data_IF_880416519766
#
_entry.id   IF_880416519766
#
_cell.length_a   1.000
_cell.length_b   1.000
_cell.length_c   1.000
_cell.angle_alpha   90.00
_cell.angle_beta   90.00
_cell.angle_gamma   90.00
#
_symmetry.space_group_name_H-M   'P 1'
#
loop_
_entity.id
_entity.type
_entity.pdbx_description
1 polymer ?
#
# COMPACT_ATOMS: atom_id res chain seq x y z
N UNK A 1 9.57 18.21 4.12
CA UNK A 1 10.00 17.66 2.79
C UNK A 1 8.45 17.71 2.50
N UNK A 2 8.21 17.97 1.26
CA UNK A 2 6.53 17.81 0.48
C UNK A 2 6.66 16.63 0.04
N UNK A 3 5.03 16.09 0.38
CA UNK A 3 4.56 14.62 0.40
C UNK A 3 4.17 14.28 -1.46
N UNK A 4 4.42 13.71 -1.37
CA UNK A 4 4.78 13.08 -2.60
C UNK A 4 3.08 13.03 -3.36
N UNK A 5 2.62 13.04 -4.54
CA UNK A 5 1.64 13.25 -5.55
C UNK A 5 1.42 11.92 -5.37
N UNK A 6 0.26 11.52 -5.67
CA UNK A 6 -0.80 9.97 -5.45
C UNK A 6 -1.81 9.90 -6.35
N UNK A 7 -1.74 10.64 -7.12
CA UNK A 7 -2.67 10.88 -8.06
C UNK A 7 -2.70 9.55 -9.13
N UNK A 8 -1.17 9.39 -9.70
CA UNK A 8 -1.32 8.63 -10.69
C UNK A 8 -1.28 7.10 -10.32
N UNK A 9 -0.46 7.22 -8.84
CA UNK A 9 -0.59 5.24 -8.04
C UNK A 9 -1.49 5.31 -7.95
N UNK A 10 -2.90 5.79 -7.48
CA UNK A 10 -4.02 5.56 -7.17
C UNK A 10 -4.94 4.54 -8.36
N UNK A 11 -4.95 5.41 -9.74
CA UNK A 11 -5.11 4.72 -10.48
C UNK A 11 -4.53 3.63 -11.22
N UNK A 12 -3.32 3.69 -11.35
CA UNK A 12 -2.48 2.20 -11.34
C UNK A 12 -2.78 0.67 -10.23
N UNK A 13 -2.98 1.25 -9.25
CA UNK A 13 -3.70 0.44 -8.25
C UNK A 13 -4.99 -0.10 -8.32
N UNK A 14 -5.80 0.83 -8.69
CA UNK A 14 -6.92 0.66 -8.96
C UNK A 14 -7.51 -0.36 -10.34
N UNK A 15 -6.24 -0.16 -11.45
CA UNK A 15 -6.44 -0.80 -12.70
C UNK A 15 -5.66 -2.02 -12.55
N UNK A 16 -4.85 -2.29 -11.79
CA UNK A 16 -4.03 -3.68 -11.67
C UNK A 16 -5.06 -4.19 -10.30
N UNK A 17 -5.51 -3.80 -9.52
CA UNK A 17 -5.99 -4.65 -8.24
C UNK A 17 -7.33 -5.26 -8.77
N UNK A 18 -7.32 -6.75 -8.30
CA UNK A 18 -8.66 -7.65 -8.87
C UNK A 18 -9.61 -6.58 -7.88
N UNK A 19 -10.93 -6.75 -8.53
CA UNK A 19 -12.12 -5.96 -7.63
C UNK A 19 -11.87 -6.84 -6.22
N UNK A 20 -11.98 -8.00 -5.90
CA UNK A 20 -12.27 -8.93 -4.66
C UNK A 20 -11.03 -8.43 -3.72
N UNK A 21 -9.81 -8.07 -4.35
CA UNK A 21 -8.19 -7.40 -3.49
C UNK A 21 -8.61 -6.37 -3.11
N UNK A 22 -9.11 -5.16 -4.18
CA UNK A 22 -9.74 -3.91 -3.76
C UNK A 22 -10.23 -3.40 -2.38
N UNK A 23 -11.65 -4.35 -2.71
CA UNK A 23 -12.66 -4.49 -1.48
C UNK A 23 -12.21 -5.39 -0.04
N UNK A 24 -11.34 -6.20 0.01
CA UNK A 24 -10.54 -6.41 1.30
C UNK A 24 -9.75 -5.82 1.50
N UNK A 25 -8.67 -4.62 0.62
CA UNK A 25 -7.79 -3.96 1.06
C UNK A 25 -8.80 -2.59 1.94
N UNK A 26 -10.18 -2.18 1.17
CA UNK A 26 -10.80 -0.86 1.86
C UNK A 26 -11.14 -1.55 3.01
N UNK A 27 -11.49 -2.63 3.31
CA UNK A 27 -11.79 -3.37 4.40
C UNK A 27 -10.80 -2.81 5.92
N UNK A 28 -9.50 -3.56 5.17
CA UNK A 28 -8.07 -3.83 5.87
C UNK A 28 -7.83 -2.27 6.53
N UNK A 29 -7.33 -1.37 5.40
CA UNK A 29 -7.26 0.11 6.18
C UNK A 29 -7.90 0.83 7.06
N UNK A 30 -9.05 0.21 7.49
CA UNK A 30 -9.86 1.20 8.65
C UNK A 30 -9.89 0.17 9.84
N UNK A 31 -8.59 -1.08 9.89
CA UNK A 31 -8.20 -1.38 10.80
C UNK A 31 -7.18 -1.05 12.01
N UNK A 32 -6.74 0.06 11.37
CA UNK A 32 -5.58 1.16 12.17
C UNK A 32 -4.18 0.00 12.35
N UNK A 33 -4.21 -0.61 11.27
CA UNK A 33 -2.91 -1.87 11.64
C UNK A 33 -1.82 -1.87 10.28
N UNK A 34 -1.54 -0.06 10.32
CA UNK A 34 -0.39 0.16 9.24
C UNK A 34 0.16 1.10 10.31
N UNK A 35 1.18 1.46 10.00
CA UNK A 35 2.51 2.72 10.58
C UNK A 35 2.85 3.08 9.78
N UNK A 36 3.29 4.41 9.39
CA UNK A 36 4.28 4.96 8.77
C UNK A 36 5.79 4.71 9.33
N UNK A 37 7.19 3.95 8.56
CA UNK A 37 7.84 3.35 8.67
C UNK A 37 9.15 4.02 8.17
N UNK A 38 8.66 5.01 7.27
CA UNK A 38 9.69 5.96 6.90
C UNK A 38 8.54 6.93 5.58
N UNK A 39 8.61 7.73 5.60
CA UNK A 39 8.85 9.19 4.11
C UNK A 39 9.54 9.76 3.29
N UNK A 40 9.85 9.78 2.19
CA UNK A 40 10.27 11.17 1.14
C UNK A 40 9.32 11.43 0.26
N UNK A 41 9.99 12.29 -0.68
CA UNK A 41 9.48 12.87 -2.11
C UNK A 41 8.95 11.66 -3.11
N UNK A 42 9.79 10.70 -2.61
CA UNK A 42 9.46 9.54 -3.86
C UNK A 42 9.57 8.23 -3.52
N UNK A 43 9.30 8.16 -2.00
CA UNK A 43 8.83 7.07 -1.65
C UNK A 43 8.63 7.03 -0.45
N UNK A 44 7.20 5.79 -0.07
CA UNK A 44 6.71 5.95 1.68
C UNK A 44 6.91 4.25 1.83
N UNK A 45 7.26 4.22 3.22
CA UNK A 45 7.16 2.63 3.36
C UNK A 45 6.04 2.78 5.02
N UNK A 46 5.70 1.61 4.48
CA UNK A 46 4.96 1.63 5.84
C UNK A 46 4.90 -0.15 6.09
N UNK A 47 4.33 -0.37 7.59
CA UNK A 47 4.43 -1.61 8.06
C UNK A 47 3.04 -1.92 8.46
N UNK A 48 2.45 -3.10 8.51
CA UNK A 48 1.53 -3.63 9.43
C UNK A 48 1.81 -4.17 10.29
N UNK A 49 1.43 -4.10 11.23
CA UNK A 49 1.21 -4.90 12.46
C UNK A 49 0.39 -5.87 12.91
N UNK A 50 0.22 -7.07 12.70
CA UNK A 50 -0.57 -8.09 12.55
C UNK A 50 0.16 -9.31 13.24
N UNK A 51 0.99 -10.02 14.28
CA UNK A 51 1.62 -11.11 14.24
C UNK A 51 1.10 -12.40 13.59
N UNK A 52 1.67 -13.19 13.19
CA UNK A 52 3.50 -13.19 13.39
C UNK A 52 3.91 -12.42 12.24
N UNK A 53 3.56 -12.43 11.10
CA UNK A 53 4.11 -12.01 9.99
C UNK A 53 3.47 -10.44 9.95
N UNK A 54 4.47 -9.02 9.83
CA UNK A 54 4.34 -7.98 9.40
C UNK A 54 5.32 -7.55 8.03
N UNK A 55 4.19 -7.46 7.44
CA UNK A 55 4.96 -7.03 6.00
C UNK A 55 4.90 -5.76 5.73
N UNK A 56 6.11 -5.48 5.13
CA UNK A 56 6.85 -4.23 4.62
C UNK A 56 5.92 -4.07 3.45
N UNK A 57 5.08 -2.46 2.87
CA UNK A 57 4.70 -2.02 1.95
C UNK A 57 5.48 -0.78 1.55
N UNK A 58 6.04 -0.94 0.36
CA UNK A 58 6.68 0.13 -0.35
C UNK A 58 5.75 1.08 -1.97
N UNK A 59 5.83 2.26 -1.22
CA UNK A 59 5.22 2.37 -2.80
C UNK A 59 6.13 3.95 -3.31
N UNK A 60 6.27 3.83 -4.62
CA UNK A 60 7.09 5.12 -5.36
C UNK A 60 5.91 5.45 -6.11
N UNK A 61 5.55 6.90 -5.30
CA UNK A 61 4.47 7.29 -6.20
C UNK A 61 4.89 7.98 -7.50
N UNK A 62 6.03 8.13 -7.95
CA UNK A 62 6.68 9.02 -9.09
C UNK A 62 6.98 7.86 -10.06
N UNK A 63 6.77 6.66 -9.58
CA UNK A 63 7.23 5.64 -10.44
C UNK A 63 5.69 4.76 -10.93
N UNK A 64 4.71 5.09 -10.24
CA UNK A 64 3.65 4.31 -10.50
C UNK A 64 3.67 2.73 -9.96
N UNK A 65 4.29 2.24 -8.96
CA UNK A 65 4.62 1.24 -8.54
C UNK A 65 4.93 0.96 -7.16
N UNK A 66 4.57 -0.02 -7.12
CA UNK A 66 4.25 -0.76 -5.27
C UNK A 66 4.88 -1.93 -5.32
N UNK A 67 5.24 -2.54 -4.04
CA UNK A 67 5.69 -3.36 -3.31
C UNK A 67 5.29 -3.90 -1.97
N UNK A 68 4.94 -5.13 -2.32
CA UNK A 68 4.28 -5.98 -0.50
C UNK A 68 5.35 -7.25 -0.15
N UNK A 69 5.83 -7.62 0.58
CA UNK A 69 6.92 -8.52 1.33
C UNK A 69 6.44 -9.61 1.68
N UNK A 70 4.66 -9.53 1.47
CA UNK A 70 4.17 -10.32 2.30
C UNK A 70 3.52 -11.91 1.66
N UNK A 71 4.10 -12.18 0.40
CA UNK A 71 4.51 -13.68 -0.41
C UNK A 71 3.42 -13.68 -0.62
N UNK A 72 2.10 -12.93 -1.05
CA UNK A 72 0.99 -12.83 -1.57
C UNK A 72 0.89 -13.26 -3.07
N UNK A 73 0.07 -13.81 -4.06
CA UNK A 73 0.18 -14.06 -5.34
C UNK A 73 -0.40 -13.07 -6.31
N UNK A 74 -1.19 -12.60 -5.84
CA UNK A 74 -1.98 -11.30 -6.11
C UNK A 74 -1.07 -9.87 -6.13
N UNK A 75 -0.93 -9.63 -7.31
CA UNK A 75 -0.14 -7.89 -7.37
C UNK A 75 -0.85 -7.09 -7.57
N UNK A 76 -1.36 -5.75 -7.21
CA UNK A 76 -1.59 -5.86 -5.99
C UNK A 76 -1.99 -6.99 -4.96
N UNK A 77 -1.05 -6.98 -3.96
CA UNK A 77 -2.01 -8.02 -2.74
C UNK A 77 -2.77 -6.93 -1.80
N UNK A 78 -3.56 -7.36 -0.86
CA UNK A 78 -4.46 -6.73 0.02
C UNK A 78 -3.78 -5.67 1.04
N UNK A 79 -2.73 -5.68 1.10
CA UNK A 79 -1.77 -5.45 1.88
C UNK A 79 -1.00 -4.05 1.14
N UNK A 80 -1.03 -4.14 0.20
CA UNK A 80 -0.36 -2.79 -0.82
C UNK A 80 -1.76 -2.31 -1.45
N UNK A 81 -2.56 -2.48 -1.58
CA UNK A 81 -4.13 -1.89 -1.54
C UNK A 81 -4.37 -1.37 -0.07
N UNK A 82 -4.76 -1.58 0.76
CA UNK A 82 -4.51 -1.07 2.31
C UNK A 82 -3.67 -0.21 2.45
N UNK A 83 -2.51 -0.44 2.37
CA UNK A 83 -1.43 0.40 2.57
C UNK A 83 -1.27 1.82 1.94
N UNK A 84 -1.53 1.94 0.80
CA UNK A 84 -1.84 2.91 0.16
C UNK A 84 -3.28 3.86 0.26
N UNK A 85 -4.04 3.04 0.41
CA UNK A 85 -5.59 3.60 1.19
C UNK A 85 -5.38 4.16 2.65
N UNK A 86 -4.50 3.61 3.61
CA UNK A 86 -4.06 4.08 5.16
C UNK A 86 -2.81 5.71 4.82
N UNK A 87 -2.21 5.31 3.76
CA UNK A 87 -1.32 6.99 3.67
C UNK A 87 -2.33 8.03 3.05
N UNK A 88 -2.92 7.91 2.00
CA UNK A 88 -3.16 8.57 0.90
C UNK A 88 -4.29 9.79 1.76
#
# INVERSE_FOLDING_TARGET
MPKPDLSALQTSLQEAALPGVWSKGVNLSKESTFYLESESATEVLLRYHKPPVSPKVTLWPGEEDWHCDCGDRNDPCVHAVAGFLVYR
#
